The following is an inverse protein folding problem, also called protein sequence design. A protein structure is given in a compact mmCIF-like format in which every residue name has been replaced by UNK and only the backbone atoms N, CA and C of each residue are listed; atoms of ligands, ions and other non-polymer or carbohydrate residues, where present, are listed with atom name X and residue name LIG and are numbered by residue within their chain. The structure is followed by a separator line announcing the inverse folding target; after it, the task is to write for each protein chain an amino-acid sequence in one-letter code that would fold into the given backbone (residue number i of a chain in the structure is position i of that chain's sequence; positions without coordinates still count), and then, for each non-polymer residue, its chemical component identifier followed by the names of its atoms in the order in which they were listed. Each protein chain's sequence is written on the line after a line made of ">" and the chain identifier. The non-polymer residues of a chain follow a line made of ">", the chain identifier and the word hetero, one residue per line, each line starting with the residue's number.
data_IF_786146906502
#
_entry.id   IF_786146906502
#
_cell.length_a   1.000
_cell.length_b   1.000
_cell.length_c   1.000
_cell.angle_alpha   90.00
_cell.angle_beta   90.00
_cell.angle_gamma   90.00
#
_symmetry.space_group_name_H-M   'P 1'
#
loop_
_entity.id
_entity.type
_entity.pdbx_description
1 polymer ?
#
# COMPACT_ATOMS: atom_id res chain seq x y z
N UNK A 1 -47.96 -30.23 -29.67
CA UNK A 1 -48.83 -29.16 -28.95
C UNK A 1 -48.05 -28.30 -27.64
N UNK A 2 -47.61 -29.12 -26.82
CA UNK A 2 -46.46 -28.13 -25.63
C UNK A 2 -45.69 -27.55 -26.06
N UNK A 3 -45.06 -27.30 -26.72
CA UNK A 3 -43.85 -26.62 -27.31
C UNK A 3 -44.22 -25.04 -27.47
N UNK A 4 -45.18 -24.87 -27.85
CA UNK A 4 -45.42 -23.36 -27.95
C UNK A 4 -45.76 -22.52 -26.64
N UNK A 5 -46.50 -23.07 -25.51
CA UNK A 5 -46.83 -23.05 -24.27
C UNK A 5 -45.35 -22.49 -23.51
N UNK A 6 -44.40 -23.16 -23.64
CA UNK A 6 -43.16 -22.68 -22.86
C UNK A 6 -42.80 -21.24 -23.39
N UNK A 7 -42.93 -21.33 -25.04
CA UNK A 7 -42.07 -20.20 -25.61
C UNK A 7 -42.78 -18.36 -24.84
N UNK A 8 -43.98 -18.81 -24.57
CA UNK A 8 -44.52 -17.80 -24.74
C UNK A 8 -44.45 -17.52 -23.13
N UNK A 9 -44.30 -18.15 -21.95
CA UNK A 9 -43.76 -18.05 -20.79
C UNK A 9 -42.67 -17.85 -20.71
N UNK A 10 -41.57 -17.31 -21.82
CA UNK A 10 -40.72 -17.11 -21.82
C UNK A 10 -40.29 -15.78 -21.75
N UNK A 11 -41.18 -15.49 -22.72
CA UNK A 11 -41.57 -13.98 -22.85
C UNK A 11 -42.07 -13.23 -22.06
N UNK A 12 -42.84 -13.60 -21.34
CA UNK A 12 -43.44 -13.06 -20.53
C UNK A 12 -42.78 -12.87 -19.31
N UNK A 13 -41.50 -13.41 -19.25
CA UNK A 13 -40.81 -13.21 -17.66
C UNK A 13 -39.56 -12.71 -17.72
N UNK A 14 -39.34 -11.77 -19.18
CA UNK A 14 -37.86 -10.80 -19.28
C UNK A 14 -38.92 -9.57 -19.07
N UNK A 15 -40.23 -8.95 -19.28
CA UNK A 15 -40.87 -7.73 -19.16
C UNK A 15 -40.64 -7.23 -17.74
N UNK A 16 -40.01 -6.45 -17.24
CA UNK A 16 -40.25 -5.79 -15.81
C UNK A 16 -41.23 -4.52 -16.46
N UNK A 17 -42.00 -4.46 -15.48
CA UNK A 17 -43.17 -3.51 -16.05
C UNK A 17 -42.65 -1.98 -16.18
N UNK A 18 -42.77 -1.56 -16.71
CA UNK A 18 -42.22 -0.32 -16.83
C UNK A 18 -42.73 0.94 -16.18
N UNK A 19 -43.67 0.47 -15.06
CA UNK A 19 -43.91 1.18 -13.54
C UNK A 19 -43.16 1.17 -12.82
N UNK A 20 -42.29 -0.13 -12.61
CA UNK A 20 -41.58 -0.52 -11.78
C UNK A 20 -39.81 0.08 -12.26
N UNK A 21 -40.18 0.26 -13.21
CA UNK A 21 -38.63 1.11 -13.75
C UNK A 21 -38.83 2.85 -13.42
N UNK A 22 -40.46 3.32 -13.39
CA UNK A 22 -40.59 4.59 -12.87
C UNK A 22 -40.45 4.75 -11.14
N UNK A 23 -40.32 4.02 -10.55
CA UNK A 23 -40.46 4.01 -8.93
C UNK A 23 -39.38 3.79 -9.11
N UNK A 24 -38.29 2.93 -9.54
CA UNK A 24 -37.36 3.11 -9.08
C UNK A 24 -35.96 4.29 -10.03
N UNK A 25 -36.53 4.51 -11.13
CA UNK A 25 -35.69 6.38 -11.19
C UNK A 25 -36.29 6.68 -10.18
N UNK A 26 -37.36 7.28 -9.41
CA UNK A 26 -37.78 7.99 -8.71
C UNK A 26 -37.11 7.88 -7.21
N UNK A 27 -37.08 6.91 -6.93
CA UNK A 27 -36.33 6.10 -6.03
C UNK A 27 -35.11 6.77 -6.15
N UNK A 28 -34.22 6.39 -7.09
CA UNK A 28 -33.10 6.92 -7.32
C UNK A 28 -32.81 7.98 -7.56
N UNK A 29 -33.85 9.24 -7.82
CA UNK A 29 -33.70 10.84 -7.96
C UNK A 29 -33.89 11.06 -6.39
N UNK A 30 -34.47 10.49 -5.67
CA UNK A 30 -34.83 10.86 -4.13
C UNK A 30 -33.74 9.98 -3.34
N UNK A 31 -33.35 9.14 -3.61
CA UNK A 31 -31.67 8.65 -3.05
C UNK A 31 -30.74 9.27 -3.04
N UNK A 32 -30.32 10.14 -4.48
CA UNK A 32 -29.48 11.27 -5.07
C UNK A 32 -29.28 12.23 -4.90
N UNK A 33 -30.98 12.76 -4.23
CA UNK A 33 -31.02 14.25 -3.60
C UNK A 33 -30.71 13.84 -2.25
N UNK A 34 -30.97 12.64 -1.92
CA UNK A 34 -30.55 12.48 -0.37
C UNK A 34 -29.27 12.41 0.32
N UNK A 35 -28.46 11.83 -0.35
CA UNK A 35 -26.62 11.98 -0.54
C UNK A 35 -26.51 13.51 -0.69
N UNK A 36 -26.18 14.07 0.31
CA UNK A 36 -25.32 15.14 -0.07
C UNK A 36 -24.08 15.09 0.13
N UNK A 37 -23.98 15.70 -1.47
CA UNK A 37 -22.29 15.88 -1.33
C UNK A 37 -21.90 16.78 -0.66
N UNK A 38 -20.88 16.38 -0.01
CA UNK A 38 -20.32 16.36 1.44
C UNK A 38 -20.24 18.12 1.53
N UNK A 39 -20.83 18.52 1.83
CA UNK A 39 -20.73 20.06 2.24
C UNK A 39 -19.24 20.53 2.38
N UNK A 40 -19.13 21.81 1.89
CA UNK A 40 -17.91 22.29 1.75
C UNK A 40 -17.18 22.21 3.04
N UNK A 41 -17.86 22.79 4.17
CA UNK A 41 -18.01 22.63 5.59
C UNK A 41 -17.05 21.35 6.45
N UNK A 42 -17.72 20.15 5.27
CA UNK A 42 -17.37 18.91 5.95
C UNK A 42 -15.56 18.45 5.55
N UNK A 43 -15.38 18.81 4.60
CA UNK A 43 -14.43 18.61 3.39
C UNK A 43 -13.18 19.73 4.13
N UNK A 44 -13.75 20.50 4.28
CA UNK A 44 -12.63 21.47 5.11
C UNK A 44 -12.23 21.36 6.31
N UNK A 45 -13.78 20.49 7.37
CA UNK A 45 -13.50 19.98 8.42
C UNK A 45 -12.28 18.61 8.48
N UNK A 46 -12.75 17.65 7.53
CA UNK A 46 -11.41 16.83 7.11
C UNK A 46 -10.29 17.50 6.97
N UNK A 47 -10.07 18.17 6.47
CA UNK A 47 -8.63 18.56 5.71
C UNK A 47 -8.04 19.36 7.27
N UNK A 48 -9.14 20.27 7.97
CA UNK A 48 -8.02 20.65 9.31
C UNK A 48 -7.89 20.05 10.01
N UNK A 49 -8.85 18.42 10.11
CA UNK A 49 -8.09 17.40 10.88
C UNK A 49 -7.35 16.88 10.85
N UNK A 50 -7.30 16.32 9.04
CA UNK A 50 -6.05 15.58 8.60
C UNK A 50 -4.47 16.60 8.60
N UNK A 51 -4.31 17.99 8.65
CA UNK A 51 -3.68 18.61 8.67
C UNK A 51 -2.63 18.65 9.93
N UNK A 52 -3.84 19.22 10.88
CA UNK A 52 -4.03 19.44 12.71
C UNK A 52 -2.90 17.78 12.93
N UNK A 53 -3.87 16.98 12.74
CA UNK A 53 -2.64 15.46 13.33
C UNK A 53 -1.61 14.85 12.77
N UNK A 54 -1.26 15.94 11.33
CA UNK A 54 0.02 15.58 10.61
C UNK A 54 0.69 16.52 11.14
N UNK A 55 0.28 17.33 11.31
CA UNK A 55 1.15 18.17 12.40
C UNK A 55 1.38 18.25 13.53
N UNK A 56 0.96 17.44 14.29
CA UNK A 56 1.26 17.27 15.62
C UNK A 56 1.73 15.76 15.86
N UNK A 57 1.90 15.52 14.82
CA UNK A 57 2.17 13.74 15.00
C UNK A 57 4.26 14.19 14.32
N UNK A 58 4.00 15.09 13.60
CA UNK A 58 5.29 16.27 13.06
C UNK A 58 6.12 16.36 14.22
N UNK A 59 5.32 17.37 15.13
CA UNK A 59 6.12 18.04 16.25
C UNK A 59 6.05 17.12 17.10
N UNK A 60 4.93 15.98 17.87
CA UNK A 60 5.68 14.82 18.37
C UNK A 60 6.91 14.44 18.35
N UNK A 61 7.02 13.65 16.49
CA UNK A 61 8.41 12.89 16.13
C UNK A 61 9.73 14.00 16.36
N UNK A 62 9.40 15.46 16.00
CA UNK A 62 10.30 16.24 16.30
C UNK A 62 10.46 16.59 17.93
N UNK A 63 9.91 16.48 18.70
CA UNK A 63 9.95 16.92 19.78
C UNK A 63 10.63 15.88 20.96
N UNK A 64 10.47 14.35 20.28
CA UNK A 64 11.17 13.07 20.39
C UNK A 64 12.49 12.86 20.09
N UNK A 65 12.91 13.43 19.06
CA UNK A 65 13.65 12.96 17.87
C UNK A 65 14.61 14.36 17.70
N UNK A 66 13.96 15.57 18.48
CA UNK A 66 14.92 17.09 17.84
C UNK A 66 16.17 17.15 18.56
N UNK A 67 16.19 16.91 19.62
CA UNK A 67 17.63 16.97 20.54
C UNK A 67 18.76 15.34 19.90
N UNK A 68 18.22 14.35 19.34
CA UNK A 68 19.41 13.72 18.71
C UNK A 68 19.32 13.98 16.90
N UNK A 69 18.47 14.73 16.57
CA UNK A 69 18.76 15.52 15.45
C UNK A 69 20.14 16.82 15.47
N UNK A 70 19.48 17.60 16.36
CA UNK A 70 20.03 18.92 16.60
C UNK A 70 21.64 18.47 17.24
N UNK A 71 22.17 17.64 18.19
CA UNK A 71 22.98 17.35 18.94
C UNK A 71 23.06 15.87 18.89
N UNK A 72 23.85 15.26 17.47
CA UNK A 72 24.07 13.97 16.99
C UNK A 72 24.78 13.73 18.21
N UNK A 73 24.94 13.08 18.81
CA UNK A 73 26.00 12.68 19.70
C UNK A 73 26.20 11.12 18.90
N UNK A 74 27.67 11.30 18.81
CA UNK A 74 28.38 10.49 17.79
C UNK A 74 28.49 9.14 18.50
N UNK A 75 28.33 9.06 19.92
CA UNK A 75 28.08 7.51 20.20
C UNK A 75 26.37 6.47 20.08
N UNK A 76 25.55 7.07 18.81
CA UNK A 76 24.74 6.59 18.77
C UNK A 76 23.96 6.84 17.28
N UNK A 77 24.74 7.97 16.66
CA UNK A 77 24.28 8.14 15.45
C UNK A 77 25.70 8.04 14.34
N UNK A 78 26.31 7.62 13.30
CA UNK A 78 27.15 7.63 12.33
C UNK A 78 27.43 9.16 11.95
N UNK A 79 29.06 9.42 12.87
CA UNK A 79 29.38 10.95 12.55
C UNK A 79 29.73 10.92 11.18
N UNK A 80 28.95 11.71 10.29
CA UNK A 80 28.72 11.97 9.00
C UNK A 80 29.67 12.98 9.06
N UNK A 81 30.41 13.36 7.64
CA UNK A 81 31.22 14.98 7.70
C UNK A 81 30.03 15.79 6.52
N UNK A 82 30.26 16.95 6.84
CA UNK A 82 29.53 17.89 6.14
C UNK A 82 29.46 17.84 4.69
N UNK A 83 30.12 17.15 4.02
CA UNK A 83 29.97 16.55 2.44
C UNK A 83 29.02 15.16 2.41
N UNK A 84 29.08 14.42 3.18
CA UNK A 84 28.04 13.19 3.36
C UNK A 84 26.59 14.11 3.89
N UNK A 85 26.37 14.71 4.55
CA UNK A 85 25.39 15.06 4.91
C UNK A 85 24.71 16.23 3.39
N UNK A 86 25.24 16.74 2.70
CA UNK A 86 24.97 17.59 1.94
C UNK A 86 24.48 16.57 0.79
N UNK A 87 25.19 14.89 0.20
CA UNK A 87 24.67 14.15 -1.07
C UNK A 87 23.63 13.64 -0.20
N UNK A 88 23.56 13.22 1.31
CA UNK A 88 22.39 12.85 1.36
C UNK A 88 20.99 13.81 1.21
N UNK A 89 20.95 15.13 1.59
CA UNK A 89 19.91 16.20 1.40
C UNK A 89 19.81 15.40 -0.27
N UNK A 90 20.78 16.05 -1.10
CA UNK A 90 20.41 15.37 -2.60
C UNK A 90 19.64 14.47 -3.27
N UNK A 91 20.30 12.97 -2.64
CA UNK A 91 19.22 11.86 -2.24
C UNK A 91 18.07 11.47 -1.81
N UNK A 92 17.74 12.56 -0.62
CA UNK A 92 16.54 12.47 -0.21
C UNK A 92 15.90 13.54 -1.23
N UNK A 93 15.94 14.17 -1.76
CA UNK A 93 15.43 15.26 -2.83
C UNK A 93 14.85 14.47 -4.00
N UNK A 94 15.93 13.78 -4.32
CA UNK A 94 15.36 12.84 -5.59
C UNK A 94 14.29 11.77 -5.06
N UNK A 95 14.82 11.02 -3.61
CA UNK A 95 14.22 9.69 -3.41
C UNK A 95 12.16 10.14 -3.43
N UNK A 96 12.31 11.33 -2.36
CA UNK A 96 11.20 12.00 -2.34
C UNK A 96 10.35 12.22 -3.82
N UNK A 97 11.59 13.03 -4.69
CA UNK A 97 10.56 13.44 -6.10
C UNK A 97 9.85 12.35 -6.68
N UNK A 98 10.99 10.98 -6.33
CA UNK A 98 10.36 9.64 -7.15
C UNK A 98 9.09 9.08 -6.43
N UNK A 99 9.24 9.28 -5.35
CA UNK A 99 8.26 8.24 -4.12
C UNK A 99 6.78 9.39 -4.34
N UNK A 100 7.13 10.72 -4.65
CA UNK A 100 5.91 11.78 -4.81
C UNK A 100 5.52 11.54 -6.18
N UNK A 101 6.37 10.91 -7.43
CA UNK A 101 5.94 10.79 -8.86
C UNK A 101 4.82 9.20 -9.21
N UNK A 102 5.77 8.61 -8.08
CA UNK A 102 4.91 7.11 -7.53
C UNK A 102 3.72 7.28 -7.25
N UNK A 103 3.43 7.79 -5.94
CA UNK A 103 3.24 8.02 -5.34
C UNK A 103 1.21 8.79 -5.93
N UNK A 104 1.78 10.09 -6.50
CA UNK A 104 0.85 10.45 -7.57
C UNK A 104 0.41 9.61 -8.91
N UNK A 105 1.27 8.97 -9.23
CA UNK A 105 0.97 8.07 -10.39
C UNK A 105 -0.02 6.53 -9.90
N UNK A 106 0.20 6.08 -8.96
CA UNK A 106 -0.30 5.64 -7.39
C UNK A 106 -1.83 6.19 -7.31
N UNK A 107 -1.99 7.20 -7.05
CA UNK A 107 -2.59 8.43 -6.26
C UNK A 107 -3.68 8.81 -7.27
N UNK A 108 -3.39 9.33 -8.79
CA UNK A 108 -3.77 10.28 -9.34
C UNK A 108 -5.13 9.94 -10.13
N UNK A 109 -5.82 10.83 -10.67
CA UNK A 109 -7.40 10.23 -10.94
C UNK A 109 -8.06 9.19 -11.71
N UNK A 110 -6.83 8.24 -11.70
CA UNK A 110 -6.77 6.52 -11.79
C UNK A 110 -6.89 6.15 -11.14
N UNK A 111 -6.97 6.16 -9.61
CA UNK A 111 -8.02 5.91 -8.40
C UNK A 111 -9.06 5.38 -8.80
N UNK A 112 -10.11 6.08 -9.57
CA UNK A 112 -10.98 4.86 -10.62
C UNK A 112 -10.13 3.58 -11.47
N UNK A 113 -10.01 2.24 -10.74
CA UNK A 113 -9.86 1.38 -11.09
C UNK A 113 -10.51 1.34 -12.60
N UNK A 114 -9.82 0.66 -13.28
CA UNK A 114 -10.47 0.55 -14.90
C UNK A 114 -12.24 0.94 -15.29
N UNK A 115 -12.71 0.37 -14.59
CA UNK A 115 -14.17 0.21 -14.41
C UNK A 115 -14.17 1.45 -13.76
N UNK A 116 -13.94 2.23 -12.88
CA UNK A 116 -14.46 3.35 -12.69
C UNK A 116 -13.68 4.44 -13.60
N UNK A 117 -12.83 4.25 -14.14
CA UNK A 117 -12.39 5.16 -15.08
C UNK A 117 -13.60 5.33 -16.54
N UNK A 118 -13.91 3.90 -17.20
CA UNK A 118 -14.36 4.22 -18.33
C UNK A 118 -15.75 4.59 -18.00
N UNK A 119 -16.34 4.24 -16.17
CA UNK A 119 -17.23 5.19 -15.55
C UNK A 119 -17.54 6.34 -15.84
N UNK A 120 -16.53 7.10 -14.78
CA UNK A 120 -16.65 8.96 -15.14
C UNK A 120 -16.12 9.12 -16.63
N UNK A 121 -15.55 8.14 -17.49
CA UNK A 121 -15.80 8.70 -18.69
C UNK A 121 -17.24 8.55 -19.90
N UNK A 122 -17.91 7.95 -18.97
CA UNK A 122 -19.37 7.70 -19.83
C UNK A 122 -20.35 8.28 -19.21
N UNK A 123 -20.28 8.43 -17.54
CA UNK A 123 -21.36 9.21 -16.70
C UNK A 123 -21.72 10.89 -17.35
N UNK A 124 -23.21 11.10 -17.64
CA UNK A 124 -23.48 12.11 -17.87
C UNK A 124 -23.26 13.15 -16.84
N UNK A 125 -23.05 12.55 -15.40
CA UNK A 125 -23.14 13.66 -14.28
C UNK A 125 -21.54 14.87 -14.42
N UNK A 126 -21.87 16.13 -14.29
CA UNK A 126 -20.72 16.65 -14.11
C UNK A 126 -19.11 16.14 -13.15
N UNK A 127 -18.60 15.98 -14.14
CA UNK A 127 -17.39 15.12 -14.09
C UNK A 127 -16.48 16.04 -12.94
N UNK A 128 -16.53 17.50 -13.24
CA UNK A 128 -15.89 18.12 -11.95
C UNK A 128 -15.70 18.35 -10.71
N UNK A 129 -16.98 17.84 -10.52
CA UNK A 129 -18.17 17.98 -9.24
C UNK A 129 -17.26 16.77 -8.13
N UNK A 130 -17.55 15.43 -9.13
CA UNK A 130 -16.93 14.17 -8.59
C UNK A 130 -15.31 13.67 -8.48
N UNK A 131 -14.90 14.51 -9.43
CA UNK A 131 -12.99 14.59 -9.22
C UNK A 131 -12.49 15.34 -8.46
N UNK A 132 -13.15 16.64 -7.83
CA UNK A 132 -12.70 17.39 -7.33
C UNK A 132 -12.95 16.81 -5.94
N UNK A 133 -13.73 16.40 -5.37
CA UNK A 133 -13.25 15.85 -4.10
C UNK A 133 -12.27 14.46 -3.85
N UNK A 134 -11.85 14.31 -4.87
CA UNK A 134 -10.40 12.65 -5.09
C UNK A 134 -9.19 13.62 -5.27
N UNK A 135 -9.53 14.77 -6.45
CA UNK A 135 -8.62 15.56 -6.62
C UNK A 135 -7.70 16.12 -5.47
N UNK A 136 -8.85 16.85 -4.43
CA UNK A 136 -8.04 17.14 -3.79
C UNK A 136 -7.85 16.81 -2.28
N UNK A 137 -8.25 15.31 -2.13
CA UNK A 137 -7.85 14.57 -1.08
C UNK A 137 -6.49 13.82 -1.47
N UNK A 138 -6.01 13.93 -2.80
CA UNK A 138 -4.96 13.13 -3.50
C UNK A 138 -3.78 14.33 -3.19
N UNK A 139 -4.52 15.22 -3.83
CA UNK A 139 -3.14 16.38 -3.86
C UNK A 139 -2.54 16.89 -2.52
N UNK A 140 -3.98 16.87 -1.20
CA UNK A 140 -3.37 17.01 -0.11
C UNK A 140 -2.56 16.04 0.27
N UNK A 141 -3.20 14.76 0.29
CA UNK A 141 -1.55 13.86 0.63
C UNK A 141 -0.59 14.02 0.40
N UNK A 142 -0.37 14.09 -1.10
CA UNK A 142 1.06 14.22 -1.79
C UNK A 142 1.63 15.89 -1.13
N UNK A 143 0.77 16.59 -1.15
CA UNK A 143 1.74 17.95 -0.38
C UNK A 143 1.84 17.89 1.30
N UNK A 144 1.22 17.26 1.97
CA UNK A 144 1.69 16.69 3.25
C UNK A 144 3.27 15.69 3.09
N UNK A 145 2.73 15.02 2.55
CA UNK A 145 4.06 13.80 2.34
C UNK A 145 5.67 14.59 1.85
N UNK A 146 5.54 15.54 0.89
CA UNK A 146 6.33 15.98 0.39
C UNK A 146 6.88 17.28 1.00
N UNK A 147 5.77 17.90 2.10
CA UNK A 147 6.43 18.81 2.81
C UNK A 147 7.44 18.42 4.09
N UNK A 148 6.19 16.97 4.36
CA UNK A 148 7.26 16.27 5.53
C UNK A 148 8.66 15.89 5.03
N UNK A 149 8.84 15.38 3.70
CA UNK A 149 9.82 15.37 3.09
C UNK A 149 11.15 16.11 3.27
N UNK A 150 10.23 16.98 2.51
CA UNK A 150 11.47 18.55 2.66
C UNK A 150 11.90 19.16 3.72
N UNK A 151 10.78 19.09 4.90
CA UNK A 151 11.63 19.09 6.31
C UNK A 151 12.89 18.26 6.68
N UNK A 152 12.77 17.23 6.30
CA UNK A 152 14.31 16.02 5.95
C UNK A 152 14.67 16.50 5.48
N UNK A 153 15.09 16.54 4.11
CA UNK A 153 15.73 17.31 3.11
C UNK A 153 16.52 18.34 4.24
N UNK A 154 15.53 19.27 4.65
CA UNK A 154 16.37 20.57 5.42
C UNK A 154 17.09 20.65 6.10
N UNK A 155 17.21 19.54 7.64
CA UNK A 155 17.39 19.10 8.45
C UNK A 155 19.03 18.43 7.79
N UNK A 156 19.01 17.73 6.88
CA UNK A 156 20.09 17.52 6.23
C UNK A 156 21.24 18.37 5.46
N UNK A 157 20.15 19.81 5.40
CA UNK A 157 21.08 20.47 4.31
C UNK A 157 21.56 21.63 5.53
N UNK A 158 20.63 21.83 6.91
CA UNK A 158 21.08 22.77 7.70
C UNK A 158 22.20 21.95 8.48
N UNK A 159 22.45 21.06 9.13
CA UNK A 159 23.53 19.83 9.41
C UNK A 159 24.71 20.04 8.70
N UNK A 160 24.68 19.78 7.16
CA UNK A 160 25.92 19.37 6.67
C UNK A 160 26.33 21.11 6.03
N UNK A 161 25.55 21.76 6.16
CA UNK A 161 26.25 23.66 6.27
C UNK A 161 26.76 23.86 7.53
N UNK A 162 27.05 23.00 9.20
CA UNK A 162 27.77 23.45 9.59
C UNK A 162 26.32 24.93 10.48
N UNK A 163 24.97 25.11 9.83
CA UNK A 163 24.56 26.23 10.41
C UNK A 163 23.95 26.23 11.40
N UNK A 164 24.31 26.00 13.35
CA UNK A 164 23.61 25.97 13.79
C UNK A 164 22.68 26.96 14.35
N UNK A 165 23.24 28.15 14.16
CA UNK A 165 22.68 29.13 15.00
C UNK A 165 21.05 29.81 14.53
N UNK A 166 20.51 29.55 13.31
CA UNK A 166 19.31 29.87 12.36
C UNK A 166 18.66 28.40 11.88
N UNK A 167 18.75 27.37 12.34
CA UNK A 167 17.97 26.32 11.82
C UNK A 167 16.60 26.59 10.99
N UNK A 168 15.96 26.78 11.57
CA UNK A 168 14.60 27.45 11.23
C UNK A 168 13.95 27.68 9.78
N UNK A 169 15.12 28.61 9.61
CA UNK A 169 14.55 29.45 8.00
C UNK A 169 14.89 28.43 6.84
N UNK A 170 15.92 27.58 7.09
CA UNK A 170 16.29 26.68 6.03
C UNK A 170 15.47 25.12 5.67
N UNK A 171 15.13 24.78 7.15
CA UNK A 171 14.33 24.12 6.77
C UNK A 171 12.73 23.95 6.58
N UNK A 172 12.27 25.95 6.48
CA UNK A 172 11.08 25.95 6.00
C UNK A 172 11.29 25.99 4.48
N UNK A 173 12.17 26.98 4.18
CA UNK A 173 12.64 26.72 2.65
C UNK A 173 12.43 25.34 1.98
N UNK A 174 12.84 24.28 2.33
CA UNK A 174 12.87 22.87 1.79
C UNK A 174 11.70 22.38 1.70
N UNK A 175 10.82 22.61 3.17
CA UNK A 175 9.46 22.46 3.26
C UNK A 175 8.58 22.93 2.19
N UNK A 176 8.80 24.29 1.83
CA UNK A 176 7.96 24.77 0.59
C UNK A 176 8.43 24.17 -0.58
N UNK A 177 9.86 24.46 -0.75
CA UNK A 177 10.02 23.87 -2.10
C UNK A 177 9.90 22.43 -2.08
N UNK A 178 9.63 21.75 -0.81
CA UNK A 178 8.33 20.25 -1.24
C UNK A 178 7.23 20.27 -1.79
N UNK A 179 6.38 21.31 -1.36
CA UNK A 179 5.39 21.48 -1.29
C UNK A 179 4.38 22.31 -2.77
N UNK A 180 6.18 22.81 -3.39
CA UNK A 180 5.96 23.65 -4.38
C UNK A 180 6.02 22.19 -5.46
N UNK A 181 6.45 21.25 -5.21
CA UNK A 181 7.72 20.03 -6.09
C UNK A 181 5.71 18.86 -6.25
N UNK A 182 5.25 18.95 -5.47
CA UNK A 182 3.66 18.50 -5.02
C UNK A 182 2.89 18.69 -5.74
N UNK A 183 2.50 20.04 -5.98
CA UNK A 183 1.84 20.84 -6.40
C UNK A 183 2.15 20.87 -7.87
N UNK A 184 3.53 20.91 -8.38
CA UNK A 184 3.56 20.89 -10.13
C UNK A 184 3.07 19.36 -10.20
N UNK A 185 4.29 18.46 -9.77
CA UNK A 185 3.86 17.35 -9.82
C UNK A 185 2.30 16.59 -10.15
N UNK A 186 1.35 17.48 -9.37
CA UNK A 186 0.06 17.01 -9.46
C UNK A 186 -0.49 17.73 -10.82
N UNK A 187 0.17 18.73 -11.28
CA UNK A 187 -0.58 19.51 -12.24
C UNK A 187 0.44 18.50 -13.77
N UNK A 188 1.51 18.29 -13.56
CA UNK A 188 1.62 17.61 -14.78
C UNK A 188 0.86 16.31 -14.57
N UNK A 189 0.95 15.42 -13.49
CA UNK A 189 -0.06 14.23 -13.75
C UNK A 189 -1.45 14.52 -14.36
N UNK A 190 -2.03 15.46 -13.80
CA UNK A 190 -2.99 15.85 -14.33
C UNK A 190 -3.25 16.11 -15.83
N UNK A 191 -2.54 16.92 -16.42
CA UNK A 191 -2.07 17.44 -17.57
C UNK A 191 -1.78 16.45 -18.54
N UNK A 192 -0.95 15.43 -18.30
CA UNK A 192 -0.61 13.52 -18.97
C UNK A 192 -1.97 12.86 -18.95
N UNK A 193 -3.03 13.12 -18.18
CA UNK A 193 -4.09 12.47 -18.01
C UNK A 193 -5.12 12.75 -19.14
N UNK A 194 -5.11 14.02 -18.93
CA UNK A 194 -6.12 14.93 -19.76
C UNK A 194 -5.64 14.86 -21.13
N UNK A 195 -4.75 14.84 -21.71
CA UNK A 195 -3.63 14.49 -23.06
C UNK A 195 -4.36 13.18 -23.75
N UNK A 196 -4.75 12.41 -23.02
CA UNK A 196 -5.43 11.41 -23.90
C UNK A 196 -6.65 11.47 -24.38
N UNK A 197 -6.68 12.89 -25.46
CA UNK A 197 -7.42 12.68 -26.37
C UNK A 197 -8.43 11.51 -27.18
N UNK A 198 -7.52 10.67 -27.13
CA UNK A 198 -8.23 9.52 -28.09
C UNK A 198 -9.26 8.44 -27.81
N UNK A 199 -9.92 8.33 -26.63
CA UNK A 199 -10.92 7.28 -26.06
C UNK A 199 -12.17 7.70 -26.20
N UNK A 200 -12.74 9.38 -25.95
CA UNK A 200 -13.69 9.81 -26.37
C UNK A 200 -14.98 9.41 -27.50
N UNK A 201 -14.08 9.08 -28.52
CA UNK A 201 -14.71 8.56 -29.72
C UNK A 201 -15.51 7.04 -29.11
N UNK A 202 -14.64 6.13 -28.28
CA UNK A 202 -15.19 4.85 -28.17
C UNK A 202 -15.85 4.88 -26.76
N UNK A 203 -15.89 6.07 -25.91
CA UNK A 203 -16.82 6.06 -24.73
C UNK A 203 -17.53 6.44 -25.09
N UNK A 204 -18.48 7.01 -25.94
CA UNK A 204 -19.45 7.27 -26.77
C UNK A 204 -20.53 6.28 -27.52
N UNK A 205 -19.73 4.79 -27.80
CA UNK A 205 -21.03 3.93 -28.18
C UNK A 205 -20.88 3.32 -26.85
N UNK A 206 -20.61 2.97 -25.69
CA UNK A 206 -21.28 2.11 -25.02
C UNK A 206 -22.84 2.64 -24.49
N UNK A 207 -23.55 1.34 -24.15
CA UNK A 207 -25.12 1.80 -24.00
C UNK A 207 -25.01 2.19 -22.59
N UNK A 208 -25.31 3.25 -22.21
CA UNK A 208 -26.00 3.50 -20.62
C UNK A 208 -26.22 2.62 -19.49
N UNK A 209 -27.43 1.54 -20.02
CA UNK A 209 -27.07 0.66 -19.45
C UNK A 209 -26.11 -0.23 -18.75
N UNK A 210 -25.20 -0.34 -19.83
CA UNK A 210 -24.01 -1.05 -19.21
C UNK A 210 -22.65 -0.38 -18.39
N UNK A 211 -23.06 1.19 -18.59
CA UNK A 211 -22.33 2.28 -18.04
C UNK A 211 -23.07 2.19 -16.40
N UNK A 212 -24.81 2.13 -15.94
CA UNK A 212 -25.05 1.70 -15.17
C UNK A 212 -24.84 0.51 -13.97
N UNK A 213 -24.64 -0.65 -14.59
CA UNK A 213 -24.30 -1.69 -14.41
C UNK A 213 -22.84 -1.10 -13.55
N UNK A 214 -21.77 -1.16 -14.44
CA UNK A 214 -20.55 -0.65 -13.95
C UNK A 214 -20.77 0.42 -12.85
N UNK A 215 -21.42 1.28 -12.94
CA UNK A 215 -21.43 1.80 -11.54
C UNK A 215 -21.88 1.79 -10.24
N UNK A 216 -22.93 0.64 -10.32
CA UNK A 216 -23.51 -0.68 -9.13
C UNK A 216 -22.39 -1.02 -8.71
N UNK A 217 -21.73 -1.35 -9.63
CA UNK A 217 -20.50 -2.67 -9.24
C UNK A 217 -19.23 -1.45 -8.82
N UNK A 218 -18.88 -0.58 -9.38
CA UNK A 218 -18.08 0.13 -8.57
C UNK A 218 -18.39 0.45 -7.86
N UNK A 219 -19.07 1.40 -7.67
CA UNK A 219 -19.91 2.14 -6.24
C UNK A 219 -19.92 0.93 -4.87
N UNK A 220 -20.27 -0.30 -5.41
CA UNK A 220 -20.15 -1.71 -4.61
C UNK A 220 -18.64 -2.09 -4.48
N UNK A 221 -17.63 -1.71 -5.10
CA UNK A 221 -16.01 -2.11 -5.16
C UNK A 221 -15.91 -1.28 -4.50
N UNK A 222 -16.14 0.04 -4.38
CA UNK A 222 -15.86 1.64 -3.64
C UNK A 222 -16.22 1.25 -1.94
N UNK A 223 -17.36 0.96 -1.91
CA UNK A 223 -18.03 0.55 -0.44
C UNK A 223 -17.21 -0.51 0.11
N UNK A 224 -17.13 -1.40 -0.95
CA UNK A 224 -15.80 -2.84 -1.09
C UNK A 224 -14.51 -2.43 -0.12
N UNK A 225 -13.87 -1.47 -1.03
CA UNK A 225 -12.51 -0.64 -0.78
C UNK A 225 -12.80 0.07 0.67
N UNK A 226 -13.41 0.68 1.21
CA UNK A 226 -14.03 1.30 1.91
C UNK A 226 -14.43 0.58 3.55
N UNK A 227 -14.98 -0.77 2.55
CA UNK A 227 -14.36 -1.96 3.73
C UNK A 227 -12.91 -2.54 3.68
N UNK A 228 -11.94 -1.93 3.28
CA UNK A 228 -10.31 -2.22 3.27
C UNK A 228 -10.02 -3.77 2.90
N UNK A 229 -10.48 -3.97 1.49
CA UNK A 229 -9.73 -5.32 1.14
C UNK A 229 -9.50 -5.14 0.12
N UNK A 230 -8.17 -4.13 -0.48
CA UNK A 230 -7.90 -4.24 -1.91
C UNK A 230 -7.69 -6.16 -2.13
N UNK A 231 -7.04 -6.67 -1.31
CA UNK A 231 -6.83 -8.23 -2.25
C UNK A 231 -8.23 -8.92 -2.27
N UNK A 232 -9.66 -8.54 -2.14
CA UNK A 232 -10.72 -9.15 -2.41
C UNK A 232 -11.26 -8.76 -3.84
N UNK A 233 -10.70 -7.61 -4.48
CA UNK A 233 -11.10 -7.16 -5.57
C UNK A 233 -9.83 -7.33 -6.18
N UNK A 234 -8.32 -7.67 -6.31
CA UNK A 234 -7.22 -8.14 -7.06
C UNK A 234 -7.98 -9.53 -7.64
N UNK A 235 -8.38 -10.33 -6.43
CA UNK A 235 -8.96 -11.78 -6.62
C UNK A 235 -10.24 -11.36 -6.84
N UNK A 236 -11.22 -10.79 -7.52
CA UNK A 236 -12.49 -10.64 -8.19
C UNK A 236 -12.12 -10.09 -9.92
N UNK A 237 -11.01 -9.25 -9.57
CA UNK A 237 -10.68 -9.02 -11.21
C UNK A 237 -9.33 -9.59 -11.76
N UNK A 238 -9.13 -11.19 -10.86
CA UNK A 238 -8.32 -11.94 -11.79
C UNK A 238 -9.01 -13.32 -12.16
N UNK A 239 -10.37 -13.28 -11.09
CA UNK A 239 -11.37 -14.34 -11.44
C UNK A 239 -12.16 -14.34 -12.75
N UNK A 240 -12.62 -12.70 -12.70
CA UNK A 240 -12.86 -12.31 -14.16
C UNK A 240 -12.17 -12.93 -15.29
N UNK A 241 -10.55 -12.12 -15.10
CA UNK A 241 -9.95 -12.10 -16.31
C UNK A 241 -9.93 -13.71 -16.65
N UNK A 242 -9.58 -14.56 -15.66
CA UNK A 242 -9.51 -15.97 -16.30
C UNK A 242 -10.91 -16.58 -16.50
N UNK A 243 -12.17 -16.55 -16.35
CA UNK A 243 -13.38 -16.94 -15.95
C UNK A 243 -13.66 -16.44 -17.91
N UNK A 244 -13.23 -15.22 -18.19
CA UNK A 244 -13.56 -14.58 -19.49
C UNK A 244 -12.39 -15.62 -20.55
N UNK A 245 -11.33 -16.25 -20.14
CA UNK A 245 -10.56 -16.61 -20.63
C UNK A 245 -10.33 -18.64 -21.30
N UNK A 246 -11.62 -19.07 -20.39
CA UNK A 246 -11.40 -20.67 -20.11
C UNK A 246 -10.44 -21.11 -19.57
N UNK A 247 -10.67 -22.80 -20.10
CA UNK A 247 -9.71 -23.22 -20.03
C UNK A 247 -8.27 -22.66 -20.39
N UNK A 248 -7.34 -22.55 -19.36
CA UNK A 248 -5.47 -22.62 -19.52
C UNK A 248 -5.61 -24.05 -19.81
N UNK A 249 -4.53 -24.41 -21.05
CA UNK A 249 -3.71 -25.46 -20.61
C UNK A 249 -3.02 -25.16 -20.13
N UNK A 250 -3.15 -25.83 -18.89
CA UNK A 250 -1.55 -25.91 -18.36
C UNK A 250 -0.44 -26.75 -18.50
N UNK A 251 0.66 -25.97 -18.75
CA UNK A 251 2.19 -26.45 -19.70
C UNK A 251 2.47 -27.13 -18.36
N UNK A 252 2.89 -28.62 -18.34
CA UNK A 252 3.76 -29.40 -17.64
C UNK A 252 4.93 -28.36 -16.80
N UNK A 253 4.74 -28.42 -15.44
CA UNK A 253 6.08 -27.61 -15.17
C UNK A 253 7.28 -28.46 -15.10
N UNK A 254 7.90 -27.72 -15.54
CA UNK A 254 9.28 -28.36 -15.76
C UNK A 254 10.37 -28.32 -14.52
N UNK A 255 10.62 -29.31 -13.91
CA UNK A 255 11.06 -29.51 -12.29
C UNK A 255 10.44 -30.49 -10.94
N UNK A 256 11.46 -30.86 -10.84
CA UNK A 256 10.60 -32.04 -9.58
C UNK A 256 9.43 -30.91 -8.96
N UNK A 257 8.86 -32.20 -7.48
CA UNK A 257 7.60 -31.47 -6.93
C UNK A 257 7.74 -29.75 -6.60
N UNK A 258 8.87 -29.38 -5.57
CA UNK A 258 9.10 -28.40 -5.32
C UNK A 258 9.77 -27.46 -5.60
N UNK A 259 10.87 -27.86 -6.37
CA UNK A 259 11.74 -27.11 -7.03
C UNK A 259 10.73 -26.46 -8.03
N UNK A 260 9.89 -26.96 -8.89
CA UNK A 260 9.40 -26.65 -9.45
C UNK A 260 7.96 -25.43 -9.26
N UNK A 261 7.69 -25.02 -7.85
CA UNK A 261 7.09 -23.92 -7.31
C UNK A 261 8.37 -22.78 -6.91
N UNK A 262 9.49 -22.73 -6.55
CA UNK A 262 9.96 -21.68 -6.75
C UNK A 262 10.60 -21.37 -7.87
N UNK A 263 10.62 -22.44 -8.74
CA UNK A 263 11.37 -21.63 -9.96
C UNK A 263 10.23 -20.68 -10.83
N UNK A 264 8.61 -21.14 -10.79
CA UNK A 264 7.74 -20.08 -10.61
C UNK A 264 7.74 -19.03 -10.33
N UNK A 265 7.83 -19.12 -8.77
CA UNK A 265 8.35 -17.91 -7.87
C UNK A 265 9.25 -16.90 -8.30
N UNK A 266 10.13 -17.66 -9.31
CA UNK A 266 10.87 -16.76 -9.17
C UNK A 266 10.93 -15.86 -10.65
N UNK A 267 10.10 -16.87 -11.36
CA UNK A 267 9.99 -16.34 -12.72
C UNK A 267 8.81 -15.10 -12.75
N UNK A 268 7.83 -15.20 -11.55
CA UNK A 268 6.64 -14.81 -11.77
C UNK A 268 7.35 -13.22 -10.43
N UNK A 269 8.53 -13.12 -9.73
CA UNK A 269 8.96 -12.55 -9.49
C UNK A 269 9.75 -11.07 -10.31
N UNK A 270 10.80 -11.73 -11.59
CA UNK A 270 11.46 -11.90 -12.58
C UNK A 270 10.12 -10.59 -13.22
N UNK A 271 9.37 -10.65 -13.25
CA UNK A 271 7.89 -10.03 -14.46
C UNK A 271 7.47 -8.81 -13.42
N UNK A 272 7.52 -9.15 -12.35
CA UNK A 272 7.51 -8.18 -11.23
C UNK A 272 8.59 -7.35 -10.80
N UNK A 273 9.65 -7.39 -11.14
CA UNK A 273 10.97 -6.75 -11.28
C UNK A 273 10.74 -5.57 -10.53
N UNK A 274 9.66 -4.10 -11.67
CA UNK A 274 9.65 -3.08 -11.31
C UNK A 274 8.70 -2.76 -10.16
N UNK A 275 7.95 -3.67 -9.46
CA UNK A 275 7.30 -3.56 -8.56
C UNK A 275 8.74 -3.82 -7.01
N UNK A 276 9.41 -4.72 -7.22
CA UNK A 276 10.19 -4.96 -6.06
C UNK A 276 11.31 -4.13 -6.43
N UNK A 277 12.14 -3.28 -7.68
CA UNK A 277 12.45 -1.67 -7.20
C UNK A 277 11.73 -1.03 -6.73
N UNK A 278 10.69 -0.75 -7.01
CA UNK A 278 10.11 0.20 -6.07
C UNK A 278 9.95 0.56 -4.58
N UNK A 279 9.44 -1.12 -4.36
CA UNK A 279 9.87 -1.67 -2.97
C UNK A 279 11.12 -0.96 -2.02
N UNK A 280 12.29 -1.77 -3.18
CA UNK A 280 13.88 -1.63 -2.82
C UNK A 280 14.13 -0.49 -2.53
N UNK A 281 13.71 0.79 -3.58
CA UNK A 281 13.59 2.18 -3.23
C UNK A 281 13.42 2.85 -1.55
N UNK A 282 12.49 2.19 -1.17
CA UNK A 282 11.77 2.22 0.34
C UNK A 282 13.05 2.04 1.23
N UNK A 283 13.76 0.86 1.01
CA UNK A 283 14.79 0.86 1.68
C UNK A 283 15.68 1.83 1.64
N UNK A 284 16.09 2.51 0.44
CA UNK A 284 16.39 3.71 0.61
C UNK A 284 16.20 4.65 1.74
N UNK A 285 14.81 4.88 1.67
CA UNK A 285 14.02 5.95 2.34
C UNK A 285 14.24 5.84 4.10
N UNK A 286 14.18 4.21 4.19
CA UNK A 286 14.46 3.57 5.72
C UNK A 286 15.70 3.82 6.22
N UNK A 287 17.07 3.75 5.29
CA UNK A 287 18.45 4.26 4.99
C UNK A 287 18.27 5.79 5.68
N UNK A 288 17.77 6.13 4.99
CA UNK A 288 18.22 7.99 5.29
C UNK A 288 16.88 8.37 6.32
N UNK A 289 16.52 7.60 6.58
CA UNK A 289 15.62 7.46 8.22
C UNK A 289 16.07 7.44 9.30
N UNK A 290 17.08 6.28 9.34
CA UNK A 290 18.13 5.64 9.94
C UNK A 290 18.98 6.62 10.45
N UNK A 291 19.60 7.18 9.11
CA UNK A 291 21.12 8.03 9.20
C UNK A 291 20.28 9.60 9.99
N UNK A 292 18.99 9.91 9.95
CA UNK A 292 18.94 11.08 10.42
C UNK A 292 18.53 11.20 11.76
N UNK A 293 17.58 10.20 12.18
CA UNK A 293 16.50 10.33 12.91
C UNK A 293 17.55 9.30 14.34
N UNK A 294 18.40 8.30 14.07
CA UNK A 294 18.75 6.85 14.48
C UNK A 294 18.33 5.96 14.14
N UNK A 295 19.18 4.87 15.10
CA UNK A 295 18.78 2.85 14.35
C UNK A 295 17.45 3.18 14.96
N UNK A 296 16.48 3.42 16.22
CA UNK A 296 15.18 3.06 16.32
C UNK A 296 13.93 3.50 15.15
N UNK A 297 14.16 4.41 14.56
CA UNK A 297 13.69 5.35 13.58
C UNK A 297 13.60 4.45 11.97
N UNK A 298 14.89 4.48 11.72
CA UNK A 298 15.82 3.35 11.24
C UNK A 298 15.09 1.80 10.86
N UNK A 299 14.99 1.37 12.08
CA UNK A 299 14.87 -0.04 12.23
C UNK A 299 13.18 -0.06 12.20
N UNK A 300 12.46 0.76 12.73
CA UNK A 300 11.10 0.78 12.46
C UNK A 300 10.42 0.90 10.79
N UNK A 301 11.00 1.95 10.49
CA UNK A 301 10.86 1.77 8.97
C UNK A 301 11.33 0.76 8.04
N UNK A 302 12.45 0.66 8.58
CA UNK A 302 13.07 -0.74 7.69
C UNK A 302 11.77 -2.05 8.28
N UNK A 303 11.45 -2.38 9.26
CA UNK A 303 10.41 -3.31 8.97
C UNK A 303 9.45 -3.65 8.54
N UNK A 304 8.64 -2.16 7.89
CA UNK A 304 7.53 -2.13 7.53
C UNK A 304 7.57 -2.00 6.48
N UNK A 305 8.91 -1.54 5.60
CA UNK A 305 9.22 -2.13 3.96
C UNK A 305 9.56 -3.25 3.56
N UNK A 306 10.24 -3.69 4.80
CA UNK A 306 10.74 -5.44 4.66
C UNK A 306 9.52 -6.18 4.22
N UNK A 307 8.02 -5.97 5.07
CA UNK A 307 7.10 -6.35 5.13
C UNK A 307 6.09 -6.23 3.71
N UNK A 308 6.58 -5.42 3.20
CA UNK A 308 5.68 -4.47 2.15
C UNK A 308 6.45 -5.55 1.09
N UNK A 309 7.85 -5.21 1.25
CA UNK A 309 9.19 -6.19 0.36
C UNK A 309 8.23 -7.74 0.18
N UNK A 310 7.94 -8.45 1.58
CA UNK A 310 7.86 -9.34 1.84
C UNK A 310 6.58 -10.25 0.89
N UNK A 311 5.21 -8.65 0.70
CA UNK A 311 3.69 -9.37 0.42
C UNK A 311 4.43 -9.01 -1.06
N UNK A 312 5.56 -8.08 -1.64
CA UNK A 312 5.17 -7.94 -3.08
C UNK A 312 6.33 -9.22 -3.94
N UNK A 313 6.99 -9.65 -2.63
CA UNK A 313 7.91 -10.91 -3.21
C UNK A 313 7.50 -12.27 -3.47
N UNK A 314 6.16 -12.04 -2.35
CA UNK A 314 5.85 -13.78 -1.81
C UNK A 314 4.77 -13.64 -2.37
N UNK A 315 4.66 -13.66 -3.66
CA UNK A 315 2.85 -13.75 -3.77
C UNK A 315 2.16 -15.16 -3.85
N UNK A 316 3.49 -16.44 -4.30
CA UNK A 316 2.71 -17.65 -4.38
C UNK A 316 2.95 -18.47 -3.04
N UNK A 317 3.53 -17.93 -2.21
CA UNK A 317 3.64 -17.90 -0.62
C UNK A 317 1.87 -17.40 0.24
N UNK A 318 1.36 -16.29 -0.57
CA UNK A 318 0.59 -15.52 0.08
C UNK A 318 -0.80 -16.53 -0.55
N UNK A 319 -0.91 -16.65 -1.42
CA UNK A 319 -1.43 -17.35 -2.53
C UNK A 319 -1.73 -19.33 -2.10
N UNK A 320 -0.33 -19.73 -1.87
CA UNK A 320 -0.42 -21.10 -0.95
C UNK A 320 -1.00 -21.36 0.74
N UNK A 321 -0.87 -20.19 1.45
CA UNK A 321 -1.62 -19.56 2.84
C UNK A 321 -2.91 -19.22 2.78
N UNK A 322 -3.78 -18.76 2.01
CA UNK A 322 -5.22 -17.90 1.65
C UNK A 322 -6.00 -19.70 1.01
N UNK A 323 -5.46 -20.42 0.31
CA UNK A 323 -6.29 -20.81 -0.29
C UNK A 323 -5.66 -22.60 0.01
N UNK A 324 -6.90 -23.19 1.08
CA UNK A 324 -7.02 -24.42 1.25
C UNK A 324 -7.29 -25.56 -0.35
N UNK A 325 -7.76 -25.27 -0.71
CA UNK A 325 -7.99 -26.34 -2.26
C UNK A 325 -6.39 -26.34 -2.86
N UNK A 326 -5.55 -25.19 -2.95
CA UNK A 326 -4.10 -25.49 -3.37
C UNK A 326 -3.27 -26.74 -2.61
N UNK A 327 -3.49 -26.68 -1.28
CA UNK A 327 -2.56 -27.34 -0.28
C UNK A 327 -3.13 -28.91 -0.89
N UNK A 328 -4.60 -28.83 -0.85
CA UNK A 328 -5.17 -30.44 -1.21
C UNK A 328 -4.70 -31.14 -2.44
N UNK A 329 -4.89 -30.00 -3.58
CA UNK A 329 -4.46 -30.53 -4.64
C UNK A 329 -2.38 -30.64 -5.15
N UNK A 330 -1.69 -30.25 -4.16
CA UNK A 330 -0.43 -30.25 -4.09
C UNK A 330 0.16 -31.75 -3.71
N UNK A 331 0.64 -32.48 -4.99
CA UNK A 331 1.39 -33.88 -4.23
C UNK A 331 2.60 -34.23 -3.36
N UNK A 332 3.20 -32.80 -2.75
CA UNK A 332 4.46 -32.66 -1.71
C UNK A 332 3.53 -32.31 -0.61
N UNK A 333 4.38 -32.27 0.74
CA UNK A 333 4.32 -32.15 2.06
C UNK A 333 4.10 -30.72 2.36
N UNK A 334 2.93 -30.10 2.90
CA UNK A 334 2.77 -28.86 2.38
C UNK A 334 3.96 -27.66 3.53
N UNK A 335 4.63 -28.58 3.77
CA UNK A 335 5.52 -27.74 4.96
C UNK A 335 6.78 -27.03 4.19
N UNK A 336 7.44 -28.31 3.14
CA UNK A 336 7.86 -28.11 2.05
C UNK A 336 7.63 -27.32 0.99
N UNK A 337 6.54 -27.17 0.20
CA UNK A 337 6.15 -26.04 -0.58
C UNK A 337 6.25 -25.06 0.22
N UNK A 338 5.64 -24.89 1.45
CA UNK A 338 5.70 -23.42 2.12
C UNK A 338 6.97 -22.93 2.43
N UNK A 339 8.19 -23.12 2.59
CA UNK A 339 9.49 -23.36 2.60
C UNK A 339 10.01 -23.10 1.79
N UNK A 340 9.58 -23.55 0.40
CA UNK A 340 10.40 -22.90 -0.77
C UNK A 340 9.94 -21.81 -1.44
N UNK A 341 8.16 -21.47 -0.99
CA UNK A 341 7.72 -20.57 -1.27
C UNK A 341 8.06 -18.93 -0.37
N UNK A 342 8.74 -19.90 0.96
CA UNK A 342 9.03 -18.39 1.55
C UNK A 342 11.00 -18.01 1.65
N UNK A 343 11.60 -18.53 0.54
CA UNK A 343 12.72 -18.41 0.10
C UNK A 343 12.58 -17.00 -0.71
N UNK A 344 11.92 -16.62 -1.63
CA UNK A 344 11.97 -15.66 -2.24
C UNK A 344 11.46 -14.03 -1.61
N UNK A 345 10.37 -14.05 -0.74
CA UNK A 345 10.15 -12.97 0.29
C UNK A 345 11.21 -12.91 1.24
N UNK A 346 11.66 -13.86 1.67
CA UNK A 346 12.61 -13.72 2.80
C UNK A 346 14.28 -12.95 2.05
N UNK A 347 14.43 -13.46 0.80
CA UNK A 347 15.82 -13.03 0.59
C UNK A 347 15.72 -11.66 -0.39
N UNK A 348 14.19 -11.03 -0.64
CA UNK A 348 13.66 -9.95 -0.90
C UNK A 348 13.54 -8.95 0.00
N UNK A 349 13.26 -9.41 1.59
CA UNK A 349 13.09 -8.41 2.53
C UNK A 349 14.30 -8.70 3.22
N UNK A 350 15.40 -9.46 3.53
CA UNK A 350 16.94 -9.69 3.71
C UNK A 350 17.25 -8.78 2.84
N UNK A 351 17.38 -8.57 1.35
CA UNK A 351 18.01 -7.18 0.93
C UNK A 351 17.97 -5.86 0.98
N UNK A 352 16.38 -5.99 0.97
CA UNK A 352 16.25 -4.83 1.70
C UNK A 352 16.83 -3.92 2.63
N UNK A 353 16.67 -5.25 3.79
CA UNK A 353 16.93 -4.61 4.77
C UNK A 353 18.52 -4.20 5.44
N UNK A 354 19.05 -5.03 4.87
CA UNK A 354 20.70 -5.05 4.20
C UNK A 354 21.19 -3.92 3.97
N UNK A 355 20.54 -3.15 2.78
CA UNK A 355 20.25 -1.65 2.53
C UNK A 355 20.26 -0.91 3.37
N UNK A 356 19.29 -1.07 4.32
CA UNK A 356 19.05 0.09 5.32
C UNK A 356 19.95 -0.45 6.26
N UNK A 357 19.98 -1.51 6.75
CA UNK A 357 20.39 -1.08 7.96
C UNK A 357 22.37 -1.44 8.18
N UNK A 358 22.72 -2.29 7.33
CA UNK A 358 23.88 -2.78 7.33
C UNK A 358 25.36 -1.16 7.34
N UNK A 359 24.43 0.40 6.48
CA UNK A 359 25.25 1.21 6.51
C UNK A 359 24.52 1.72 7.67
N UNK A 360 23.70 1.27 8.65
CA UNK A 360 23.69 1.98 9.71
C UNK A 360 24.69 2.13 11.34
N UNK A 361 25.54 0.73 10.82
CA UNK A 361 26.56 -0.29 11.44
C UNK A 361 26.22 -1.06 12.33
N UNK A 362 24.45 -1.40 12.32
CA UNK A 362 24.19 -3.12 12.73
C UNK A 362 25.00 -3.72 12.41
N UNK A 363 24.79 -4.93 13.17
CA UNK A 363 25.68 -6.24 13.11
C UNK A 363 24.96 -7.21 11.70
N UNK A 364 25.81 -7.96 11.28
CA UNK A 364 25.01 -8.73 9.97
C UNK A 364 23.85 -9.78 10.10
N UNK A 365 23.74 -10.23 11.03
CA UNK A 365 22.57 -11.08 11.48
C UNK A 365 21.07 -9.80 11.60
N UNK A 366 21.39 -8.50 11.72
CA UNK A 366 19.83 -7.74 11.81
C UNK A 366 19.39 -7.82 10.75
N UNK A 367 19.56 -7.88 9.44
CA UNK A 367 19.10 -8.10 8.25
C UNK A 367 18.51 -9.50 7.55
N UNK A 368 18.86 -10.24 8.17
CA UNK A 368 18.49 -11.76 8.11
C UNK A 368 17.55 -12.06 9.28
N UNK A 369 17.65 -11.61 10.42
CA UNK A 369 16.59 -11.56 11.47
C UNK A 369 15.21 -10.43 11.04
N UNK A 370 15.22 -9.21 10.51
CA UNK A 370 14.07 -8.46 10.02
C UNK A 370 13.58 -9.18 8.42
N UNK A 371 14.26 -10.10 7.65
CA UNK A 371 14.00 -10.83 6.70
C UNK A 371 12.86 -12.09 7.45
N UNK A 372 13.49 -12.68 8.24
CA UNK A 372 12.18 -13.59 8.46
C UNK A 372 11.71 -12.95 9.28
N UNK A 373 11.21 -12.26 9.90
CA UNK A 373 10.52 -11.34 10.84
C UNK A 373 9.08 -10.82 9.69
N UNK A 374 9.81 -10.30 8.80
CA UNK A 374 9.02 -9.97 7.58
C UNK A 374 8.54 -10.83 7.22
N UNK A 375 8.96 -11.89 6.52
CA UNK A 375 8.12 -12.82 5.71
C UNK A 375 7.20 -13.72 6.77
N UNK A 376 7.72 -13.75 7.85
CA UNK A 376 6.61 -14.14 9.81
C UNK A 376 5.38 -13.14 9.10
N UNK A 377 5.59 -12.27 9.10
CA UNK A 377 4.41 -10.75 9.48
C UNK A 377 3.87 -10.96 7.82
N UNK A 378 4.57 -11.38 7.17
CA UNK A 378 3.57 -11.53 5.48
C UNK A 378 2.62 -12.91 5.70
N UNK A 379 3.05 -13.71 6.13
CA UNK A 379 2.55 -15.01 6.06
C UNK A 379 0.92 -14.84 6.93
N UNK A 380 1.29 -13.85 8.15
CA UNK A 380 0.23 -13.75 9.27
C UNK A 380 -1.13 -12.68 8.63
N UNK A 381 -0.36 -11.78 7.84
CA UNK A 381 -1.33 -10.54 7.12
C UNK A 381 -2.23 -11.66 5.72
N UNK A 382 -1.77 -13.11 5.38
CA UNK A 382 -2.36 -13.60 4.22
C UNK A 382 -3.85 -14.23 4.77
N UNK A 383 -3.23 -14.46 6.36
CA UNK A 383 -4.83 -15.02 6.87
C UNK A 383 -5.18 -13.75 7.96
N UNK A 384 -6.21 -13.08 7.21
CA UNK A 384 -7.01 -11.71 8.03
C UNK A 384 -7.70 -12.55 9.18
N UNK A 385 -7.82 -11.87 10.34
CA UNK A 385 -8.68 -12.40 11.29
C UNK A 385 -10.31 -12.06 10.90
N UNK A 386 -11.10 -13.53 11.58
CA UNK A 386 -12.31 -13.25 10.76
C UNK A 386 -12.55 -12.32 11.03
N UNK A 387 -13.52 -11.47 9.83
CA UNK A 387 -14.07 -10.33 10.23
C UNK A 387 -15.48 -10.68 10.96
N UNK A 388 -15.50 -10.52 11.95
CA UNK A 388 -16.42 -10.19 12.96
C UNK A 388 -16.30 -8.45 12.95
N UNK A 389 -17.50 -7.66 12.47
CA UNK A 389 -17.31 -6.50 12.46
C UNK A 389 -17.25 -5.94 13.70
N UNK A 390 -15.54 -5.73 14.55
CA UNK A 390 -16.05 -5.92 15.81
C UNK A 390 -16.95 -4.27 16.31
N UNK A 391 -16.44 -4.19 17.57
CA UNK A 391 -17.04 -2.76 18.02
C UNK A 391 -16.70 -1.67 17.22
N UNK A 392 -17.62 -0.64 16.65
CA UNK A 392 -17.48 0.48 15.61
C UNK A 392 -17.28 1.64 16.96
N UNK A 393 -16.01 1.87 16.88
CA UNK A 393 -15.87 3.32 17.84
C UNK A 393 -16.05 4.16 16.75
N UNK A 394 -17.04 5.24 17.59
CA UNK A 394 -17.14 6.77 17.16
C UNK A 394 -15.89 7.71 17.60
N UNK A 395 -15.15 8.00 16.56
CA UNK A 395 -13.93 8.67 16.89
C UNK A 395 -14.60 10.34 16.27
N UNK A 396 -13.32 11.13 16.41
CA UNK A 396 -13.94 12.47 15.91
C UNK A 396 -13.84 12.47 14.58
N UNK A 397 -13.18 11.74 13.77
CA UNK A 397 -13.05 11.32 12.44
C UNK A 397 -13.93 10.61 12.01
N UNK A 398 -14.74 10.56 12.34
CA UNK A 398 -15.89 9.23 12.09
C UNK A 398 -15.91 7.56 12.78
N UNK A 399 -16.96 6.96 12.81
CA UNK A 399 -17.30 5.44 13.17
C UNK A 399 -15.39 4.53 12.21
N UNK A 400 -15.21 4.33 13.20
CA UNK A 400 -13.59 3.54 13.05
C UNK A 400 -13.88 1.80 13.28
N UNK A 401 -14.07 0.81 12.36
CA UNK A 401 -13.99 -0.58 13.14
C UNK A 401 -12.70 -1.17 13.99
N UNK A 402 -13.26 -2.15 14.87
CA UNK A 402 -11.87 -1.98 15.40
C UNK A 402 -11.57 -3.30 14.61
N UNK A 403 -12.46 -3.52 13.83
CA UNK A 403 -11.72 -5.26 12.68
C UNK A 403 -11.18 -5.21 12.23
N UNK A 404 -11.15 -3.08 11.33
CA UNK A 404 -10.37 -3.07 10.49
C UNK A 404 -8.99 -2.26 11.01
N UNK A 405 -9.23 -1.84 11.84
CA UNK A 405 -8.12 -1.38 12.50
C UNK A 405 -7.13 -2.74 12.90
N UNK A 406 -7.55 -3.67 13.40
CA UNK A 406 -7.09 -5.11 13.47
C UNK A 406 -6.36 -5.70 12.12
N UNK A 407 -7.20 -5.42 11.41
CA UNK A 407 -7.05 -6.19 9.97
C UNK A 407 -5.55 -5.55 9.51
N UNK A 408 -5.47 -4.27 9.58
CA UNK A 408 -4.34 -3.64 9.07
C UNK A 408 -3.51 -3.58 10.38
N UNK A 409 -3.35 -3.37 11.28
CA UNK A 409 -2.64 -3.57 12.49
C UNK A 409 -1.65 -5.73 12.14
N UNK A 410 -2.83 -5.97 11.71
CA UNK A 410 -2.23 -7.38 11.20
C UNK A 410 -1.13 -7.90 10.36
N UNK A 411 0.16 -8.42 11.15
CA UNK A 411 1.28 -8.40 10.97
C UNK A 411 1.98 -7.58 10.93
N UNK A 412 2.00 -6.31 10.74
CA UNK A 412 2.37 -4.89 10.79
C UNK A 412 3.26 -5.07 12.24
N UNK A 413 2.08 -5.35 13.37
CA UNK A 413 2.79 -5.77 14.59
C UNK A 413 3.85 -6.86 15.10
N UNK A 414 3.85 -7.84 13.98
CA UNK A 414 4.82 -8.78 14.29
C UNK A 414 5.92 -7.89 13.22
N UNK A 415 6.07 -7.40 12.40
CA UNK A 415 7.17 -6.89 11.59
C UNK A 415 7.86 -5.98 12.53
N UNK A 416 7.40 -4.92 13.58
CA UNK A 416 7.14 -3.98 14.54
C UNK A 416 8.18 -4.60 15.71
N UNK A 417 7.49 -5.86 15.90
CA UNK A 417 7.72 -6.26 17.24
C UNK A 417 9.40 -6.82 16.75
N UNK A 418 9.66 -7.66 15.90
CA UNK A 418 11.11 -8.31 15.53
C UNK A 418 11.75 -7.35 14.93
N UNK A 419 11.78 -5.94 14.48
CA UNK A 419 12.31 -4.92 14.37
C UNK A 419 13.42 -4.30 15.89
N UNK A 420 12.27 -4.20 16.96
CA UNK A 420 12.30 -4.12 18.37
C UNK A 420 13.13 -4.74 18.89
N UNK A 421 13.16 -6.66 18.88
CA UNK A 421 13.55 -7.67 19.04
C UNK A 421 15.25 -7.62 18.83
N UNK A 422 15.56 -6.51 17.57
CA UNK A 422 16.46 -6.92 17.14
C UNK A 422 17.52 -5.62 17.55
N UNK A 423 16.38 -4.58 17.51
CA UNK A 423 17.53 -3.68 18.73
C UNK A 423 17.87 -3.73 20.40
N UNK A 424 16.72 -4.82 20.81
CA UNK A 424 17.39 -5.48 22.09
C UNK A 424 18.33 -5.96 22.29
N UNK A 425 18.57 -6.91 21.62
CA UNK A 425 19.55 -8.21 21.28
C UNK A 425 20.68 -7.73 20.98
N UNK A 426 20.83 -6.46 20.02
CA UNK A 426 21.90 -5.67 19.79
C UNK A 426 22.45 -4.77 20.66
N UNK A 427 21.54 -4.21 21.42
CA UNK A 427 21.88 -3.79 22.86
C UNK A 427 22.15 -4.99 24.07
N UNK A 428 22.05 -5.95 23.51
CA UNK A 428 22.57 -7.15 25.32
C UNK A 428 23.47 -7.69 24.09
N UNK A 429 24.04 -7.38 23.48
CA UNK A 429 24.76 -8.75 22.55
C UNK A 429 24.37 -10.09 22.67
N UNK A 430 23.15 -10.02 22.36
CA UNK A 430 22.00 -11.56 22.51
C UNK A 430 22.32 -11.46 21.04
N UNK A 431 22.40 -11.17 19.50
CA UNK A 431 22.36 -11.60 18.52
C UNK A 431 21.53 -12.75 17.98
N UNK A 432 22.64 -13.56 18.29
CA UNK A 432 21.81 -14.73 17.91
C UNK A 432 20.76 -15.81 18.04
N UNK A 433 20.34 -15.61 19.40
CA UNK A 433 19.19 -15.44 20.26
C UNK A 433 17.81 -14.88 19.49
N UNK A 434 18.16 -13.33 18.90
CA UNK A 434 16.93 -13.04 18.06
C UNK A 434 16.81 -13.56 16.58
N UNK A 435 18.00 -14.17 16.22
CA UNK A 435 18.07 -14.56 14.92
C UNK A 435 17.14 -15.89 15.00
N UNK A 436 17.64 -16.74 15.99
CA UNK A 436 16.54 -17.85 16.53
C UNK A 436 14.97 -17.79 16.36
N UNK A 437 14.92 -16.93 17.88
CA UNK A 437 13.57 -15.92 17.60
C UNK A 437 12.62 -15.83 16.06
N UNK A 438 13.31 -14.92 15.52
CA UNK A 438 12.66 -14.59 14.35
C UNK A 438 12.82 -15.94 13.36
N UNK A 439 13.77 -17.13 13.55
CA UNK A 439 13.29 -18.25 12.25
C UNK A 439 12.38 -19.19 13.01
N UNK A 440 12.26 -19.54 14.46
CA UNK A 440 11.16 -19.86 14.88
C UNK A 440 10.22 -20.01 15.26
N UNK A 441 9.93 -18.14 14.61
CA UNK A 441 8.43 -17.17 14.67
C UNK A 441 7.74 -17.43 13.07
N UNK A 442 8.81 -17.54 12.29
CA UNK A 442 8.49 -17.82 10.65
C UNK A 442 8.25 -19.26 10.89
N UNK A 443 9.16 -20.47 11.42
CA UNK A 443 8.52 -21.78 11.38
C UNK A 443 7.28 -22.28 12.08
N UNK A 444 7.14 -21.50 12.99
CA UNK A 444 5.53 -20.95 13.72
C UNK A 444 4.54 -20.63 12.93
N UNK A 445 4.75 -19.91 12.17
CA UNK A 445 3.77 -19.10 10.98
C UNK A 445 3.82 -20.01 10.16
N UNK A 446 4.64 -21.03 9.49
CA UNK A 446 4.54 -21.57 8.52
C UNK A 446 3.77 -23.59 8.69
N UNK A 447 4.07 -23.65 9.92
CA UNK A 447 4.03 -25.00 10.53
C UNK A 447 2.48 -25.14 11.51
N UNK A 448 2.35 -24.09 11.60
CA UNK A 448 0.47 -24.03 12.69
C UNK A 448 -0.30 -24.53 11.70
N UNK A 449 -1.47 -25.08 12.41
CA UNK A 449 -2.54 -26.00 11.76
C UNK A 449 -3.45 -24.81 11.59
N UNK A 450 -4.16 -25.59 10.07
CA UNK A 450 -5.49 -24.28 9.47
C UNK A 450 -6.17 -24.28 9.37
N UNK A 451 -6.84 -25.55 10.20
CA UNK A 451 -8.20 -26.34 9.98
C UNK A 451 -9.27 -25.30 10.18
#
# INVERSE_FOLDING_TARGET
>A
MPERAAADQRATKGAVPAEDRAGAREALRAARGGVHAAGWGQVLQDWYVGLFVTATLLVMLFAATGPSILRPDCATATCLTDTHHLWLAGGMALLGGIAAMRGLRAAGPAWADRGQATWLLSTPADRGVLLRGGILRVGFVAVVATAAWGVLAGFALVVGLGRESAPVAPIAACALAGVVVAVLLTAVALWRQGGAVLPGRAARAVPDAELLRASELTAAVGASTLMLDPTALEVLSSRRRVGRRGRHPSRPGTGGGVTGWLVVEVRALRRRWSRVLGALLGCGVALVVGLLLGHLAGMLVTSVVGLVLARVGGGGLMAWVSTPGLRRAAPAHPAAVATALAVPPFVVAGVGAAVALLPLGLPWWAPLAVGLGATAAAVRAAEPPPAELGLVLATPAGPLSTGLVRSVVHGTDLALAVGLLVLAAHAQGVGPLALAAAAGLLGWQLLRSRD
#
